data_IF_830512406688
#
_entry.id   IF_830512406688
#
_cell.length_a   1.000
_cell.length_b   1.000
_cell.length_c   1.000
_cell.angle_alpha   90.00
_cell.angle_beta   90.00
_cell.angle_gamma   90.00
#
_symmetry.space_group_name_H-M   'P 1'
#
loop_
_entity.id
_entity.type
_entity.pdbx_description
1 polymer ?
#
# COMPACT_ATOMS: atom_id res chain seq x y z
N UNK A 1 -65.75 -22.72 16.89
CA UNK A 1 -64.82 -23.52 17.32
C UNK A 1 -63.05 -23.29 16.61
N UNK A 2 -61.80 -22.93 17.60
CA UNK A 2 -60.75 -22.12 17.75
C UNK A 2 -60.00 -23.35 16.95
N UNK A 3 -58.88 -22.48 16.21
CA UNK A 3 -57.55 -22.64 16.21
C UNK A 3 -57.19 -24.33 15.52
N UNK A 4 -56.06 -24.30 14.69
CA UNK A 4 -54.36 -24.50 14.16
C UNK A 4 -53.94 -23.55 13.35
N UNK A 5 -53.23 -22.83 13.58
CA UNK A 5 -51.32 -23.00 13.24
C UNK A 5 -50.89 -23.44 12.20
N UNK A 6 -49.84 -23.19 11.47
CA UNK A 6 -48.64 -21.68 11.61
C UNK A 6 -47.99 -22.39 10.26
N UNK A 7 -47.23 -21.18 10.01
CA UNK A 7 -45.91 -20.96 9.70
C UNK A 7 -45.98 -21.22 7.97
N UNK A 8 -44.71 -20.12 7.37
CA UNK A 8 -43.48 -20.44 6.85
C UNK A 8 -43.82 -20.45 5.13
N UNK A 9 -43.42 -19.72 4.32
CA UNK A 9 -42.93 -19.93 3.11
C UNK A 9 -42.13 -18.29 2.37
N UNK A 10 -41.01 -18.05 2.91
CA UNK A 10 -40.56 -16.29 2.53
C UNK A 10 -39.57 -16.80 1.45
N UNK A 11 -40.16 -15.66 0.59
CA UNK A 11 -38.78 -16.02 -0.69
C UNK A 11 -38.21 -14.69 -0.91
N UNK A 12 -37.13 -14.50 0.45
CA UNK A 12 -35.94 -13.12 0.00
C UNK A 12 -35.15 -13.82 -1.30
N UNK A 13 -35.57 -13.58 -2.46
CA UNK A 13 -34.61 -13.13 -3.37
C UNK A 13 -33.33 -12.41 -2.98
N UNK A 14 -32.75 -12.86 -1.69
CA UNK A 14 -31.39 -12.16 -1.55
C UNK A 14 -30.89 -12.27 -2.97
N UNK A 15 -29.98 -10.82 -3.45
CA UNK A 15 -29.17 -11.23 -4.73
C UNK A 15 -27.89 -11.76 -4.00
N UNK A 16 -27.26 -12.32 -5.20
CA UNK A 16 -25.94 -12.83 -5.22
C UNK A 16 -25.03 -12.04 -5.66
N UNK A 17 -24.63 -11.12 -6.04
CA UNK A 17 -23.94 -9.99 -6.58
C UNK A 17 -22.63 -10.51 -6.12
N UNK A 18 -21.64 -11.07 -7.27
CA UNK A 18 -20.42 -11.62 -7.03
C UNK A 18 -19.54 -10.99 -6.05
N UNK A 19 -19.22 -10.79 -5.03
CA UNK A 19 -18.13 -10.54 -4.16
C UNK A 19 -17.05 -10.70 -4.65
N UNK A 20 -16.41 -10.29 -5.88
CA UNK A 20 -15.00 -10.57 -6.39
C UNK A 20 -14.01 -9.57 -5.11
N UNK A 21 -14.02 -10.99 -4.13
CA UNK A 21 -12.71 -10.45 -3.17
C UNK A 21 -11.62 -10.36 -4.18
N UNK A 22 -11.41 -8.94 -4.03
CA UNK A 22 -10.02 -8.47 -5.01
C UNK A 22 -9.18 -8.73 -4.00
N UNK A 23 -8.36 -10.30 -4.19
CA UNK A 23 -7.10 -10.47 -3.93
C UNK A 23 -6.11 -9.80 -3.59
N UNK A 24 -5.23 -9.42 -2.28
CA UNK A 24 -4.49 -8.48 -2.00
C UNK A 24 -3.60 -9.06 -2.91
N UNK A 25 -2.38 -7.90 -3.70
CA UNK A 25 -1.41 -8.44 -4.33
C UNK A 25 -0.86 -8.89 -3.54
N UNK A 26 0.29 -10.33 -4.27
CA UNK A 26 1.30 -10.95 -3.37
C UNK A 26 2.07 -10.42 -3.92
N UNK A 27 3.53 -10.43 -2.60
CA UNK A 27 4.74 -10.09 -2.57
C UNK A 27 5.38 -11.18 -4.05
N UNK A 28 6.51 -10.19 -4.65
CA UNK A 28 6.80 -8.99 -4.66
C UNK A 28 5.57 -7.87 -5.87
N UNK A 29 5.19 -7.10 -4.96
CA UNK A 29 4.38 -6.49 -5.93
C UNK A 29 4.72 -4.75 -6.49
N UNK A 30 4.56 -4.49 -8.02
CA UNK A 30 4.90 -3.61 -8.74
C UNK A 30 3.91 -2.48 -7.77
N UNK A 31 4.33 -1.21 -7.14
CA UNK A 31 3.40 -0.08 -6.93
C UNK A 31 3.83 0.98 -7.43
N UNK A 32 2.07 1.77 -8.16
CA UNK A 32 2.61 2.84 -8.97
C UNK A 32 1.70 4.03 -7.83
N UNK A 33 2.43 5.28 -7.90
CA UNK A 33 1.86 6.40 -7.05
C UNK A 33 2.74 7.55 -7.28
N UNK A 34 2.34 8.57 -6.58
CA UNK A 34 2.99 9.97 -6.68
C UNK A 34 4.06 9.62 -6.06
N UNK A 35 5.80 10.21 -6.33
CA UNK A 35 6.79 10.34 -5.55
C UNK A 35 6.67 11.48 -4.75
N UNK A 36 7.05 11.91 -3.53
CA UNK A 36 6.99 12.84 -2.65
C UNK A 36 8.14 12.81 -1.84
N UNK A 37 9.03 13.95 -1.26
CA UNK A 37 9.42 13.85 0.32
C UNK A 37 8.99 14.16 1.31
N UNK A 38 8.90 13.42 2.07
CA UNK A 38 7.98 13.91 3.79
C UNK A 38 9.34 14.00 4.76
N UNK A 39 9.17 15.51 5.22
CA UNK A 39 10.19 15.90 6.21
C UNK A 39 9.08 15.29 7.63
N UNK A 40 9.80 14.61 8.76
CA UNK A 40 9.58 14.16 9.95
C UNK A 40 10.56 14.82 11.16
N UNK A 41 10.04 13.94 12.42
CA UNK A 41 11.24 14.25 13.73
C UNK A 41 10.93 13.00 14.51
N UNK A 42 12.20 12.43 14.31
CA UNK A 42 12.19 10.82 15.37
C UNK A 42 12.17 11.48 16.77
N UNK A 43 11.43 11.10 17.53
CA UNK A 43 11.16 11.05 19.35
C UNK A 43 12.38 11.59 20.24
N UNK A 44 13.74 11.40 19.41
CA UNK A 44 14.53 11.99 19.86
C UNK A 44 15.41 13.53 19.48
N UNK A 45 14.34 13.91 18.38
CA UNK A 45 14.82 15.24 18.31
C UNK A 45 15.25 15.24 16.82
N UNK A 46 15.93 13.85 16.71
CA UNK A 46 16.54 13.90 14.80
C UNK A 46 15.73 14.11 13.69
N UNK A 47 16.00 15.06 13.10
CA UNK A 47 15.11 15.23 11.55
C UNK A 47 15.21 13.74 10.97
N UNK A 48 14.00 13.67 10.12
CA UNK A 48 13.89 12.69 9.32
C UNK A 48 13.51 13.28 7.71
N UNK A 49 14.19 13.25 6.81
CA UNK A 49 13.73 13.25 5.51
C UNK A 49 13.73 12.22 4.21
N UNK A 50 12.66 11.07 4.15
CA UNK A 50 12.31 10.21 3.29
C UNK A 50 11.12 10.51 2.19
N UNK A 51 11.71 9.53 1.16
CA UNK A 51 11.39 9.46 0.08
C UNK A 51 10.21 8.52 0.43
N UNK A 52 8.71 9.24 -0.33
CA UNK A 52 7.67 8.35 -0.25
C UNK A 52 6.62 8.03 -1.21
N UNK A 53 6.38 7.02 -1.70
CA UNK A 53 5.23 6.94 -2.87
C UNK A 53 3.61 7.25 -1.89
N UNK A 54 3.14 8.03 -2.76
CA UNK A 54 1.53 7.96 -2.61
C UNK A 54 0.76 7.45 -3.69
N UNK A 55 -0.41 6.34 -3.11
CA UNK A 55 -0.83 5.73 -3.50
C UNK A 55 -2.64 6.42 -3.09
N UNK A 56 -3.03 7.41 -4.22
CA UNK A 56 -4.34 7.94 -3.85
C UNK A 56 -5.47 7.22 -3.90
N UNK A 57 -5.87 5.68 -4.39
CA UNK A 57 -6.87 5.00 -4.32
C UNK A 57 -7.06 3.99 -2.98
N UNK A 58 -4.89 3.78 -3.04
CA UNK A 58 -4.32 2.72 -1.75
C UNK A 58 -4.66 1.54 -2.87
N UNK A 59 -4.09 0.50 -2.22
CA UNK A 59 -3.57 -0.71 -3.28
C UNK A 59 -3.33 -1.64 -2.20
N UNK A 60 -4.25 -2.40 -2.11
CA UNK A 60 -4.35 -3.68 -0.98
C UNK A 60 -2.78 -4.68 -1.33
N UNK A 61 -2.49 -5.27 -0.41
CA UNK A 61 -0.57 -6.07 -1.14
C UNK A 61 -1.06 -7.24 0.50
N UNK A 62 -0.34 -8.08 0.37
CA UNK A 62 0.13 -8.88 1.34
C UNK A 62 1.32 -8.52 1.94
N UNK A 63 1.71 -8.48 2.93
CA UNK A 63 3.17 -8.26 3.04
C UNK A 63 3.57 -9.48 4.22
N UNK A 64 4.43 -10.59 4.13
CA UNK A 64 5.05 -10.90 4.82
C UNK A 64 6.03 -10.34 5.95
N UNK A 65 5.51 -10.55 7.57
CA UNK A 65 6.40 -9.99 8.23
C UNK A 65 7.76 -10.63 9.07
N UNK A 66 8.27 -10.65 9.59
CA UNK A 66 10.14 -11.53 10.11
C UNK A 66 10.19 -12.49 10.77
N UNK A 67 8.82 -12.74 10.59
CA UNK A 67 8.22 -14.06 11.39
C UNK A 67 7.68 -15.21 10.46
N UNK A 68 7.26 -14.89 9.24
CA UNK A 68 7.15 -15.26 8.10
C UNK A 68 5.45 -15.42 7.92
N UNK A 69 5.08 -14.76 8.75
CA UNK A 69 3.12 -14.38 8.90
C UNK A 69 2.92 -13.41 8.09
N UNK A 70 2.13 -13.94 7.26
CA UNK A 70 1.08 -12.47 6.38
C UNK A 70 0.37 -11.90 6.56
N UNK A 71 0.31 -10.52 6.47
CA UNK A 71 -0.91 -9.74 6.75
C UNK A 71 -1.35 -8.92 5.43
N UNK A 72 -2.58 -8.64 5.29
CA UNK A 72 -3.14 -7.67 4.41
C UNK A 72 -3.18 -6.36 4.68
N UNK A 73 -2.36 -5.38 3.74
CA UNK A 73 -2.51 -4.34 3.76
C UNK A 73 -2.82 -3.13 2.80
N UNK A 74 -3.79 -2.22 2.98
CA UNK A 74 -3.99 -1.27 2.57
C UNK A 74 -2.87 0.34 1.64
N UNK A 75 -2.40 -0.35 1.49
CA UNK A 75 -1.12 1.01 0.95
C UNK A 75 -1.92 2.39 0.90
N UNK A 76 -1.26 2.87 1.30
CA UNK A 76 -1.95 4.74 1.22
C UNK A 76 -0.28 5.15 0.91
N UNK A 77 0.40 5.12 1.14
CA UNK A 77 1.90 5.92 1.49
C UNK A 77 2.76 4.80 1.66
N UNK A 78 4.08 4.94 1.24
CA UNK A 78 4.91 3.94 1.51
C UNK A 78 6.53 4.19 1.31
N UNK A 79 7.28 4.32 2.36
CA UNK A 79 8.43 4.79 2.79
C UNK A 79 9.67 3.73 1.85
N UNK A 80 10.57 4.53 1.19
CA UNK A 80 11.39 3.51 0.41
C UNK A 80 12.38 3.67 1.07
N UNK A 81 13.11 2.60 1.46
CA UNK A 81 14.54 2.29 1.23
C UNK A 81 15.19 1.99 0.62
N UNK A 82 16.19 3.10 -0.26
CA UNK A 82 16.82 2.77 -1.61
C UNK A 82 17.97 1.89 -1.72
N UNK A 83 18.14 0.85 -2.72
CA UNK A 83 19.16 0.11 -3.15
C UNK A 83 20.49 1.20 -3.13
N UNK A 84 21.56 1.24 -1.88
CA UNK A 84 22.81 1.81 -2.27
C UNK A 84 22.95 3.28 -2.64
N UNK A 85 23.07 4.88 -3.64
CA UNK A 85 22.92 6.01 -3.42
C UNK A 85 22.25 6.03 -4.77
N UNK A 86 21.13 5.12 -4.72
CA UNK A 86 20.03 5.97 -5.82
C UNK A 86 19.27 7.22 -5.27
N UNK A 87 19.09 7.75 -4.13
CA UNK A 87 18.65 8.78 -3.47
C UNK A 87 19.04 10.33 -4.34
N UNK A 88 20.09 10.32 -4.92
CA UNK A 88 20.18 11.48 -5.79
C UNK A 88 19.12 11.48 -7.16
N UNK A 89 19.36 10.55 -7.79
CA UNK A 89 18.19 10.17 -9.09
C UNK A 89 17.15 10.29 -8.79
N UNK A 90 16.23 9.83 -7.60
CA UNK A 90 14.93 9.91 -7.01
C UNK A 90 14.80 11.40 -7.12
N UNK A 91 15.72 12.49 -6.65
CA UNK A 91 15.52 14.04 -6.53
C UNK A 91 14.46 14.43 -7.21
N UNK A 92 15.02 13.94 -8.56
CA UNK A 92 14.53 14.45 -9.95
C UNK A 92 13.30 14.27 -10.25
N UNK A 93 13.01 12.91 -9.57
CA UNK A 93 11.13 12.56 -9.95
C UNK A 93 10.15 12.65 -8.99
N UNK A 94 10.67 13.79 -7.58
CA UNK A 94 9.73 14.08 -6.98
C UNK A 94 8.51 14.97 -7.41
N UNK A 95 7.78 14.69 -6.92
CA UNK A 95 5.75 15.18 -7.82
C UNK A 95 5.50 14.45 -9.05
N UNK A 96 6.36 13.49 -9.34
CA UNK A 96 5.98 12.33 -10.78
C UNK A 96 5.41 11.33 -10.45
N UNK A 97 4.39 10.96 -10.78
CA UNK A 97 4.09 9.47 -11.27
C UNK A 97 5.06 8.07 -11.16
N UNK A 98 5.55 7.46 -9.94
CA UNK A 98 6.54 6.58 -10.18
C UNK A 98 5.91 5.05 -10.26
N UNK A 99 6.53 4.19 -10.67
CA UNK A 99 6.49 2.51 -10.27
C UNK A 99 7.54 2.54 -10.00
N UNK A 100 7.53 1.63 -8.59
CA UNK A 100 8.59 1.38 -7.53
C UNK A 100 8.27 -0.22 -7.78
N UNK A 101 9.65 -0.88 -7.21
CA UNK A 101 9.29 -2.25 -6.92
C UNK A 101 10.47 -2.91 -5.66
N UNK A 102 10.42 -3.07 -4.92
CA UNK A 102 11.19 -3.98 -3.54
C UNK A 102 10.55 -4.88 -2.41
N UNK A 103 11.20 -5.10 -1.59
CA UNK A 103 10.78 -6.05 -0.79
C UNK A 103 9.96 -4.94 0.09
N UNK A 104 8.64 -5.19 0.43
CA UNK A 104 7.66 -4.89 1.00
C UNK A 104 8.36 -5.16 2.46
N UNK A 105 7.82 -4.31 3.66
CA UNK A 105 7.85 -4.47 5.01
C UNK A 105 7.01 -4.32 6.17
N UNK A 106 6.37 -4.21 7.10
CA UNK A 106 5.73 -3.50 8.00
C UNK A 106 6.63 -2.88 8.74
N UNK A 107 5.90 -1.52 8.83
CA UNK A 107 6.63 -0.69 10.19
C UNK A 107 6.98 -0.86 11.39
N UNK A 108 8.14 -1.63 11.81
CA UNK A 108 8.63 -1.69 12.78
C UNK A 108 9.71 -0.81 13.66
N UNK A 109 9.76 0.15 13.00
CA UNK A 109 10.67 1.48 13.87
C UNK A 109 10.47 3.17 13.68
N UNK A 110 10.54 3.75 14.44
CA UNK A 110 10.18 5.04 15.24
C UNK A 110 10.73 5.60 13.87
N UNK A 111 11.40 5.61 12.96
CA UNK A 111 11.73 6.19 12.20
C UNK A 111 10.97 5.97 10.31
N UNK A 112 10.07 4.93 10.66
CA UNK A 112 9.02 4.76 9.54
C UNK A 112 8.35 5.54 9.22
N UNK A 113 7.70 6.15 7.77
CA UNK A 113 6.56 6.96 7.70
C UNK A 113 6.20 6.67 6.52
N UNK A 114 4.97 6.45 6.72
CA UNK A 114 3.74 5.93 6.22
C UNK A 114 3.05 4.69 6.12
N UNK A 115 2.97 3.70 6.05
CA UNK A 115 1.38 2.36 6.15
C UNK A 115 2.43 0.99 5.85
N UNK A 116 3.92 1.03 5.24
CA UNK A 116 4.68 0.49 5.28
C UNK A 116 5.98 1.16 4.60
N UNK A 117 6.75 0.14 4.33
CA UNK A 117 8.68 0.11 4.05
C UNK A 117 8.78 -1.07 2.81
N UNK A 118 9.32 -0.04 1.89
CA UNK A 118 9.86 -0.95 0.67
C UNK A 118 11.45 -0.63 0.65
N UNK A 119 12.36 -2.24 1.35
CA UNK A 119 13.65 -2.10 1.06
C UNK A 119 13.69 -2.47 -0.30
N UNK A 120 15.55 -2.22 -0.66
CA UNK A 120 15.82 -2.19 -1.81
C UNK A 120 15.19 -1.75 -2.88
N UNK A 121 14.37 -0.69 -2.32
CA UNK A 121 13.75 0.26 -3.26
C UNK A 121 14.42 0.84 -4.61
N UNK A 122 13.49 0.50 -5.79
CA UNK A 122 14.07 0.63 -7.41
C UNK A 122 12.92 1.46 -7.94
N UNK A 123 12.95 2.92 -8.95
CA UNK A 123 12.16 3.00 -9.59
C UNK A 123 12.18 2.65 -10.66
N UNK A 124 11.28 1.82 -11.12
CA UNK A 124 11.01 1.42 -12.59
C UNK A 124 10.89 1.84 -13.97
N UNK A 125 9.91 2.75 -13.68
CA UNK A 125 9.34 3.84 -14.50
C UNK A 125 9.07 5.06 -13.86
N UNK A 126 9.09 6.34 -14.88
CA UNK A 126 8.63 7.50 -14.14
C UNK A 126 8.06 7.91 -15.28
N UNK A 127 6.99 8.63 -15.30
CA UNK A 127 6.01 9.37 -16.21
C UNK A 127 5.84 10.74 -16.22
N UNK A 128 5.87 10.99 -17.43
CA UNK A 128 6.08 12.81 -17.22
C UNK A 128 5.14 13.41 -17.69
N UNK A 129 4.60 14.74 -17.47
CA UNK A 129 3.11 15.23 -18.26
C UNK A 129 3.13 15.51 -19.83
N UNK A 130 4.30 15.20 -19.97
CA UNK A 130 4.04 15.20 -21.59
C UNK A 130 4.13 13.89 -22.56
N UNK A 131 3.26 13.06 -21.95
CA UNK A 131 2.94 11.87 -21.90
C UNK A 131 1.47 12.16 -22.81
N UNK A 132 0.65 13.05 -22.67
CA UNK A 132 -0.36 12.86 -22.73
C UNK A 132 -1.07 13.62 -24.21
#
# INVERSE_FOLDING_TARGET
>A
MFLRIAYLGGALLAGFAPVYANECLAPPSTIKGQLRIVESTHPDGTPIRAFVVFVEDGQCVSIEDLEGDRADVVLRDIHLAPKDDETARWSDAVGKEVTVQGRMGLPFTAWHVGSAMMFDAAISAVRTSSDE
#
